data_IF_721242433883
#
_entry.id   IF_721242433883
#
_cell.length_a   1.000
_cell.length_b   1.000
_cell.length_c   1.000
_cell.angle_alpha   90.00
_cell.angle_beta   90.00
_cell.angle_gamma   90.00
#
_symmetry.space_group_name_H-M   'P 1'
#
loop_
_entity.id
_entity.type
_entity.pdbx_description
1 polymer ?
#
# COMPACT_ATOMS: atom_id res chain seq x y z
N UNK A 1 27.59 -20.41 21.76
CA UNK A 1 26.42 -18.98 22.20
C UNK A 1 26.67 -18.27 21.25
N UNK A 2 27.63 -17.58 21.25
CA UNK A 2 27.79 -15.85 20.05
C UNK A 2 26.73 -16.16 18.85
N UNK A 3 27.02 -17.89 18.16
CA UNK A 3 26.90 -17.53 16.56
C UNK A 3 25.05 -17.98 16.87
N UNK A 4 24.52 -18.51 17.53
CA UNK A 4 22.99 -18.73 17.62
C UNK A 4 22.31 -17.45 18.16
N UNK A 5 22.91 -16.48 18.90
CA UNK A 5 22.08 -15.38 19.07
C UNK A 5 22.09 -14.67 18.21
N UNK A 6 23.19 -14.77 17.29
CA UNK A 6 23.05 -13.83 15.82
C UNK A 6 22.09 -13.95 14.97
N UNK A 7 22.03 -15.67 14.79
CA UNK A 7 21.06 -16.11 14.17
C UNK A 7 19.53 -16.12 14.06
N UNK A 8 19.65 -16.26 15.35
CA UNK A 8 18.28 -16.05 15.78
C UNK A 8 17.68 -14.20 15.96
N UNK A 9 18.36 -13.44 16.11
CA UNK A 9 18.67 -12.08 15.84
C UNK A 9 18.06 -11.59 14.39
N UNK A 10 18.79 -12.17 13.21
CA UNK A 10 18.48 -12.01 12.45
C UNK A 10 17.18 -12.48 11.54
N UNK A 11 17.09 -13.68 11.83
CA UNK A 11 15.40 -14.41 11.92
C UNK A 11 14.20 -13.17 11.97
N UNK A 12 14.61 -12.72 13.12
CA UNK A 12 13.59 -11.74 14.22
C UNK A 12 13.64 -10.74 12.77
N UNK A 13 14.42 -9.97 12.65
CA UNK A 13 15.04 -8.46 11.82
C UNK A 13 14.41 -8.80 10.49
N UNK A 14 14.71 -10.30 9.78
CA UNK A 14 14.11 -10.65 8.92
C UNK A 14 12.40 -10.78 8.51
N UNK A 15 11.87 -11.35 9.56
CA UNK A 15 10.10 -11.27 10.19
C UNK A 15 9.95 -10.39 10.59
N UNK A 16 9.84 -9.16 10.97
CA UNK A 16 9.74 -7.73 11.43
C UNK A 16 10.01 -6.78 9.85
N UNK A 17 11.11 -7.11 8.88
CA UNK A 17 11.30 -6.33 7.86
C UNK A 17 10.40 -7.05 6.79
N UNK A 18 10.19 -7.76 6.62
CA UNK A 18 9.10 -8.31 5.87
C UNK A 18 7.49 -8.25 5.98
N UNK A 19 7.03 -8.54 7.21
CA UNK A 19 5.80 -8.11 7.78
C UNK A 19 5.83 -6.74 7.66
N UNK A 20 6.49 -6.00 7.84
CA UNK A 20 6.47 -4.90 7.30
C UNK A 20 6.31 -4.19 6.35
N UNK A 21 6.92 -4.61 5.70
CA UNK A 21 6.73 -4.10 4.02
C UNK A 21 5.80 -4.48 3.43
N UNK A 22 4.69 -5.87 3.73
CA UNK A 22 3.52 -6.10 3.86
C UNK A 22 2.65 -4.71 3.95
N UNK A 23 2.85 -4.78 5.64
CA UNK A 23 1.82 -3.59 6.08
C UNK A 23 1.90 -2.15 5.43
N UNK A 24 3.45 -1.46 4.99
CA UNK A 24 3.50 -0.05 4.62
C UNK A 24 3.07 -0.49 2.76
N UNK A 25 2.68 -1.75 2.01
CA UNK A 25 2.17 -1.84 0.55
C UNK A 25 0.89 -1.21 0.97
N UNK A 26 0.41 -2.43 1.87
CA UNK A 26 -1.63 -2.01 1.95
C UNK A 26 -1.77 -0.88 2.53
N UNK A 27 -1.19 -0.30 3.45
CA UNK A 27 -1.33 1.07 3.92
C UNK A 27 -1.40 2.13 2.32
N UNK A 28 -0.07 1.90 1.76
CA UNK A 28 -0.22 2.77 0.70
C UNK A 28 -1.05 2.77 -0.35
N UNK A 29 -1.70 1.54 -0.73
CA UNK A 29 -2.50 1.24 -1.64
C UNK A 29 -4.08 1.70 -0.78
N UNK A 30 -4.45 1.39 0.29
CA UNK A 30 -5.32 2.57 0.88
C UNK A 30 -5.51 3.75 0.89
N UNK A 31 -4.51 4.43 1.05
CA UNK A 31 -4.24 5.80 1.25
C UNK A 31 -4.52 5.91 -0.44
N UNK A 32 -3.45 5.51 -1.18
CA UNK A 32 -4.25 6.09 -2.99
C UNK A 32 -5.59 5.95 -3.67
N UNK A 33 -6.35 4.55 -3.00
CA UNK A 33 -7.56 4.48 -3.13
C UNK A 33 -8.38 5.32 -2.54
N UNK A 34 -8.35 5.78 -0.96
CA UNK A 34 -9.28 6.44 -0.90
C UNK A 34 -9.02 7.81 -1.32
N UNK A 35 -7.77 8.16 -1.35
CA UNK A 35 -7.79 9.69 -2.04
C UNK A 35 -8.03 10.07 -3.60
N UNK A 36 -7.90 8.58 -4.24
CA UNK A 36 -8.52 8.59 -5.46
C UNK A 36 -9.46 9.02 -5.47
N UNK A 37 -10.25 8.00 -4.43
CA UNK A 37 -12.32 8.37 -4.19
C UNK A 37 -12.73 9.75 -4.23
N UNK A 38 -12.10 9.93 -3.39
CA UNK A 38 -12.10 11.43 -3.04
C UNK A 38 -12.11 12.52 -3.98
N UNK A 39 -11.14 12.42 -4.90
CA UNK A 39 -11.09 13.15 -6.02
C UNK A 39 -12.38 12.98 -7.08
N UNK A 40 -12.16 11.41 -7.46
CA UNK A 40 -13.70 11.05 -8.44
C UNK A 40 -14.71 11.59 -7.66
N UNK A 41 -15.20 11.58 -6.55
CA UNK A 41 -16.71 12.37 -5.70
C UNK A 41 -16.32 13.39 -5.90
N UNK A 42 -15.34 14.55 -5.98
CA UNK A 42 -15.35 15.80 -5.98
C UNK A 42 -15.82 16.35 -7.36
N UNK A 43 -14.75 15.46 -8.29
CA UNK A 43 -15.08 15.70 -9.65
C UNK A 43 -16.43 15.65 -10.05
N UNK A 44 -17.26 13.93 -9.72
CA UNK A 44 -18.39 14.07 -10.04
C UNK A 44 -19.09 15.50 -9.64
N UNK A 45 -19.40 15.72 -8.28
CA UNK A 45 -20.20 16.56 -7.52
C UNK A 45 -20.39 17.91 -8.31
N UNK A 46 -19.15 17.89 -9.04
CA UNK A 46 -19.15 19.58 -9.61
C UNK A 46 -19.61 19.64 -10.48
N UNK A 47 -19.21 18.14 -11.85
CA UNK A 47 -19.79 17.53 -12.94
C UNK A 47 -21.42 18.28 -12.34
N UNK A 48 -22.43 17.59 -11.70
CA UNK A 48 -22.98 17.48 -11.63
C UNK A 48 -24.01 19.00 -11.37
N UNK A 49 -23.32 19.73 -10.97
CA UNK A 49 -23.50 21.10 -10.53
C UNK A 49 -23.60 22.43 -11.48
N UNK A 50 -22.25 22.02 -12.41
CA UNK A 50 -22.20 22.41 -13.36
C UNK A 50 -23.18 22.31 -14.77
N UNK A 51 -23.98 21.35 -14.75
CA UNK A 51 -24.79 20.64 -15.97
C UNK A 51 -26.25 21.05 -15.03
N UNK A 52 -26.40 20.94 -14.49
CA UNK A 52 -27.60 21.74 -13.70
C UNK A 52 -27.85 23.01 -13.54
N UNK A 53 -26.26 24.02 -13.28
CA UNK A 53 -26.59 25.11 -13.68
C UNK A 53 -26.97 25.43 -15.63
N UNK A 54 -26.43 24.62 -16.38
CA UNK A 54 -26.92 24.53 -17.33
C UNK A 54 -27.69 24.42 -17.95
N UNK A 55 -28.51 23.30 -17.47
CA UNK A 55 -30.10 22.69 -17.81
C UNK A 55 -30.77 23.85 -17.08
N UNK A 56 -30.37 24.34 -16.06
CA UNK A 56 -31.79 25.97 -15.47
C UNK A 56 -31.50 27.07 -16.64
N UNK A 57 -30.31 27.47 -17.03
CA UNK A 57 -30.12 28.64 -17.84
C UNK A 57 -31.07 28.18 -19.41
N UNK A 58 -30.90 26.80 -19.36
CA UNK A 58 -31.79 26.60 -21.25
C UNK A 58 -32.96 26.95 -20.90
N UNK A 59 -33.47 26.30 -19.59
CA UNK A 59 -34.83 26.19 -18.96
C UNK A 59 -35.12 27.92 -18.70
N UNK A 60 -34.76 28.56 -18.32
CA UNK A 60 -35.08 29.83 -17.91
C UNK A 60 -35.46 29.51 -16.03
N UNK A 61 -35.11 28.54 -15.91
CA UNK A 61 -35.42 28.40 -14.31
C UNK A 61 -34.96 28.90 -13.44
N UNK A 62 -35.21 29.49 -12.09
CA UNK A 62 -34.47 30.00 -11.44
C UNK A 62 -32.96 28.65 -10.69
N UNK A 63 -31.80 29.20 -10.92
CA UNK A 63 -31.08 28.59 -10.00
C UNK A 63 -30.56 28.50 -8.85
N UNK A 64 -31.00 27.41 -8.33
CA UNK A 64 -30.72 27.20 -7.14
C UNK A 64 -29.39 26.48 -6.90
N UNK A 65 -28.72 27.11 -6.54
CA UNK A 65 -26.99 26.13 -6.76
C UNK A 65 -26.35 27.11 -5.13
N UNK A 66 -26.63 26.01 -4.62
CA UNK A 66 -25.74 25.97 -2.85
C UNK A 66 -23.90 26.13 -3.68
N UNK A 67 -23.88 27.11 -4.33
CA UNK A 67 -22.19 26.99 -4.99
C UNK A 67 -21.98 28.59 -5.04
N UNK A 68 -21.15 29.14 -5.35
CA UNK A 68 -20.22 30.48 -5.95
C UNK A 68 -20.02 30.08 -7.06
N UNK A 69 -20.51 30.57 -8.31
CA UNK A 69 -20.61 30.35 -9.93
C UNK A 69 -20.78 31.60 -10.23
N UNK A 70 -20.39 31.78 -11.98
CA UNK A 70 -20.95 32.08 -13.10
C UNK A 70 -21.10 31.68 -14.50
N UNK A 71 -21.22 32.43 -15.26
CA UNK A 71 -21.43 31.97 -16.18
C UNK A 71 -21.66 33.10 -17.38
N UNK A 72 -20.97 32.80 -19.05
CA UNK A 72 -21.05 33.65 -20.22
C UNK A 72 -21.69 33.02 -21.16
N UNK A 73 -22.95 33.53 -21.39
CA UNK A 73 -22.91 33.10 -22.96
C UNK A 73 -22.94 34.22 -23.85
N UNK A 74 -22.89 33.66 -25.00
CA UNK A 74 -22.10 33.92 -26.56
C UNK A 74 -23.37 33.53 -27.54
N UNK A 75 -23.28 34.85 -28.43
CA UNK A 75 -23.80 34.81 -29.60
C UNK A 75 -23.13 33.74 -30.81
N UNK A 76 -23.98 33.91 -32.30
CA UNK A 76 -23.50 33.20 -32.93
C UNK A 76 -22.55 34.11 -33.54
N UNK A 77 -22.20 35.28 -33.32
CA UNK A 77 -20.98 36.03 -33.94
C UNK A 77 -19.62 36.09 -33.03
N UNK A 78 -19.78 35.01 -32.08
CA UNK A 78 -19.03 34.81 -30.99
C UNK A 78 -18.57 36.26 -29.71
N UNK A 79 -19.59 36.64 -29.75
CA UNK A 79 -19.75 37.96 -28.95
C UNK A 79 -20.50 37.41 -27.72
N UNK A 80 -19.93 37.73 -26.41
CA UNK A 80 -20.36 37.64 -25.03
C UNK A 80 -22.03 38.22 -25.04
N UNK A 81 -23.05 37.70 -24.79
CA UNK A 81 -24.44 38.36 -24.22
C UNK A 81 -25.14 38.90 -23.56
N UNK A 82 -24.39 37.81 -22.09
CA UNK A 82 -24.73 37.80 -21.21
C UNK A 82 -23.69 37.47 -19.59
N UNK A 83 -22.92 38.36 -19.18
CA UNK A 83 -22.13 38.19 -18.33
C UNK A 83 -23.02 37.93 -16.93
N UNK A 84 -23.06 36.78 -16.60
CA UNK A 84 -23.59 36.87 -15.08
C UNK A 84 -22.67 36.20 -13.74
N UNK A 85 -22.69 37.53 -12.71
CA UNK A 85 -21.84 37.07 -11.75
C UNK A 85 -22.76 36.97 -10.42
N UNK A 86 -23.70 37.37 -10.44
CA UNK A 86 -24.59 37.34 -9.61
C UNK A 86 -24.64 36.25 -7.86
N UNK A 87 -23.97 35.26 -8.51
CA UNK A 87 -23.43 34.48 -7.41
C UNK A 87 -22.38 34.51 -6.54
N UNK A 88 -21.15 35.16 -7.51
CA UNK A 88 -19.94 35.59 -6.87
C UNK A 88 -19.89 37.02 -7.05
N UNK A 89 -18.80 37.39 -5.40
CA UNK A 89 -19.10 38.74 -5.10
C UNK A 89 -17.55 39.28 -5.51
N UNK A 90 -16.47 38.59 -5.74
CA UNK A 90 -14.96 38.28 -5.75
C UNK A 90 -14.50 38.85 -7.22
N UNK A 91 -15.47 38.70 -7.86
CA UNK A 91 -15.24 39.49 -9.78
C UNK A 91 -15.47 39.92 -10.44
N UNK A 92 -15.33 41.09 -11.05
CA UNK A 92 -15.65 41.47 -12.29
C UNK A 92 -16.01 40.62 -13.74
N UNK A 93 -16.47 41.51 -14.56
CA UNK A 93 -17.12 41.08 -15.82
C UNK A 93 -16.06 40.82 -16.65
N UNK A 94 -15.49 41.73 -16.25
CA UNK A 94 -13.75 41.63 -17.66
C UNK A 94 -12.97 40.40 -17.04
N UNK A 95 -12.75 40.16 -15.38
CA UNK A 95 -12.14 39.06 -14.94
C UNK A 95 -12.96 37.87 -15.25
N UNK A 96 -14.62 37.37 -14.69
CA UNK A 96 -15.15 36.57 -15.56
C UNK A 96 -14.83 35.98 -17.31
N UNK A 97 -14.53 37.61 -18.18
CA UNK A 97 -14.31 37.33 -19.23
C UNK A 97 -12.57 36.36 -19.56
N UNK A 98 -11.80 37.30 -19.35
CA UNK A 98 -10.31 36.58 -18.70
C UNK A 98 -10.96 35.19 -18.25
N UNK A 99 -10.84 34.90 -17.52
CA UNK A 99 -10.98 33.61 -16.75
C UNK A 99 -11.34 32.41 -18.59
N UNK A 100 -12.51 32.78 -18.84
CA UNK A 100 -13.31 32.70 -20.08
C UNK A 100 -12.04 31.91 -20.95
N UNK A 101 -11.63 32.74 -21.76
CA UNK A 101 -10.70 33.09 -22.28
C UNK A 101 -9.50 32.34 -22.51
N UNK A 102 -8.99 32.59 -21.09
CA UNK A 102 -7.86 31.42 -20.46
C UNK A 102 -8.03 30.10 -20.26
N UNK A 103 -9.15 29.69 -20.28
CA UNK A 103 -10.05 28.55 -19.98
C UNK A 103 -9.65 27.73 -21.67
N UNK A 104 -10.42 28.77 -22.26
CA UNK A 104 -10.84 28.24 -23.60
C UNK A 104 -9.52 28.34 -24.64
N UNK A 105 -8.72 28.81 -24.37
CA UNK A 105 -6.66 28.71 -24.75
C UNK A 105 -6.10 27.07 -24.56
N UNK A 106 -6.84 26.73 -23.23
CA UNK A 106 -6.66 25.21 -23.09
C UNK A 106 -6.76 24.54 -23.89
N UNK A 107 -7.89 24.60 -24.84
CA UNK A 107 -8.43 23.42 -25.96
C UNK A 107 -9.12 22.77 -25.14
N UNK A 108 -9.42 22.53 -24.25
CA UNK A 108 -10.29 21.63 -23.56
C UNK A 108 -11.86 22.75 -23.12
N UNK A 109 -12.77 21.43 -23.52
CA UNK A 109 -14.30 22.04 -23.33
C UNK A 109 -14.71 22.02 -22.05
N UNK A 110 -14.07 21.28 -21.35
CA UNK A 110 -14.37 21.17 -19.81
C UNK A 110 -13.17 20.99 -18.94
N UNK A 111 -12.70 21.22 -17.69
CA UNK A 111 -11.24 20.84 -16.91
C UNK A 111 -11.49 21.88 -15.84
N UNK A 112 -10.69 22.65 -14.93
CA UNK A 112 -10.02 22.76 -13.96
C UNK A 112 -9.49 23.84 -14.76
N UNK A 113 -10.01 25.19 -14.45
CA UNK A 113 -8.93 26.52 -14.17
C UNK A 113 -9.00 27.35 -13.24
N UNK A 114 -8.02 27.82 -12.89
CA UNK A 114 -8.24 29.14 -11.74
C UNK A 114 -8.98 28.70 -10.31
N UNK A 115 -9.39 27.59 -9.61
CA UNK A 115 -9.83 27.16 -8.36
C UNK A 115 -11.23 27.28 -9.24
N UNK A 116 -12.08 27.32 -10.55
CA UNK A 116 -12.93 27.03 -10.69
C UNK A 116 -12.94 25.60 -12.10
N UNK A 117 -14.51 25.07 -11.34
CA UNK A 117 -14.83 23.67 -12.46
C UNK A 117 -15.49 24.66 -13.58
N UNK A 118 -15.05 24.41 -15.07
CA UNK A 118 -15.91 24.89 -16.01
C UNK A 118 -16.51 23.60 -16.89
N UNK A 119 -17.21 23.83 -17.45
CA UNK A 119 -17.36 23.50 -19.13
C UNK A 119 -18.41 24.59 -19.81
N UNK A 120 -17.98 24.32 -21.17
CA UNK A 120 -18.33 25.27 -22.40
C UNK A 120 -19.19 24.33 -23.30
N UNK A 121 -20.47 24.41 -23.16
CA UNK A 121 -20.96 23.98 -23.89
C UNK A 121 -21.34 25.09 -25.28
N UNK A 122 -21.18 24.04 -26.46
CA UNK A 122 -21.52 24.42 -27.61
C UNK A 122 -22.55 23.99 -28.39
N UNK A 123 -23.25 24.63 -28.98
CA UNK A 123 -24.56 24.29 -29.42
C UNK A 123 -24.62 25.26 -30.80
N UNK A 124 -25.01 24.79 -31.84
CA UNK A 124 -25.08 25.75 -33.29
C UNK A 124 -25.07 26.98 -33.46
N UNK A 125 -25.90 27.60 -32.23
CA UNK A 125 -26.07 28.92 -32.16
C UNK A 125 -25.56 29.87 -30.84
N UNK A 126 -25.17 28.80 -30.03
CA UNK A 126 -25.09 29.73 -28.73
C UNK A 126 -24.29 28.97 -28.02
N UNK A 127 -22.70 29.51 -27.62
CA UNK A 127 -21.91 29.21 -26.65
C UNK A 127 -22.70 29.04 -25.65
N UNK A 128 -22.48 28.53 -24.18
CA UNK A 128 -22.99 28.86 -22.48
C UNK A 128 -21.51 28.15 -21.88
N UNK A 129 -20.91 29.56 -21.57
CA UNK A 129 -19.73 28.82 -20.32
C UNK A 129 -20.18 28.91 -18.98
N UNK A 130 -20.13 27.50 -18.32
CA UNK A 130 -20.32 28.24 -16.34
C UNK A 130 -19.37 27.58 -15.75
N UNK A 131 -19.16 28.58 -14.93
CA UNK A 131 -17.58 28.34 -14.01
C UNK A 131 -18.51 28.17 -12.54
N UNK A 132 -17.74 27.19 -11.47
CA UNK A 132 -18.38 26.88 -10.86
C UNK A 132 -17.16 26.66 -9.65
N UNK A 133 -16.86 27.87 -8.44
CA UNK A 133 -16.05 27.82 -7.89
C UNK A 133 -15.54 26.95 -7.20
N UNK A 134 -14.52 26.19 -7.22
CA UNK A 134 -14.32 24.91 -5.69
C UNK A 134 -13.04 24.67 -5.33
N UNK A 135 -12.53 26.14 -5.05
CA UNK A 135 -11.12 26.55 -4.52
C UNK A 135 -11.41 25.70 -3.29
N UNK A 136 -12.46 25.79 -2.17
CA UNK A 136 -12.14 25.15 -1.06
C UNK A 136 -12.31 23.64 -1.21
N UNK A 137 -12.40 22.81 -1.96
CA UNK A 137 -13.02 21.33 -2.45
C UNK A 137 -10.85 21.13 -2.56
N UNK A 138 -10.74 21.23 -3.42
CA UNK A 138 -9.21 20.73 -3.53
C UNK A 138 -8.34 20.87 -2.20
N UNK A 139 -8.49 22.05 -1.60
CA UNK A 139 -8.22 22.00 -0.12
C UNK A 139 -8.98 20.72 0.93
N UNK A 140 -10.15 20.78 0.64
CA UNK A 140 -10.71 19.77 1.54
C UNK A 140 -9.95 18.02 1.13
N UNK A 141 -9.86 17.60 -0.27
CA UNK A 141 -9.19 17.25 -0.69
C UNK A 141 -7.36 16.84 0.01
N UNK A 142 -7.26 17.83 0.13
CA UNK A 142 -6.20 17.96 0.61
C UNK A 142 -5.66 17.65 2.17
N UNK A 143 -6.67 18.11 2.89
CA UNK A 143 -6.63 17.99 4.12
C UNK A 143 -6.85 16.06 4.19
N UNK A 144 -7.69 16.01 3.36
CA UNK A 144 -8.09 14.20 3.61
C UNK A 144 -7.31 13.38 3.49
N UNK A 145 -6.26 13.80 2.51
CA UNK A 145 -4.92 13.28 2.06
C UNK A 145 -3.85 13.18 3.69
N UNK A 146 -3.93 14.43 3.80
CA UNK A 146 -3.05 14.53 4.80
C UNK A 146 -3.13 13.91 6.03
N UNK A 147 -4.57 14.04 6.43
CA UNK A 147 -5.40 13.58 7.29
C UNK A 147 -5.23 11.31 7.38
N UNK A 148 -5.23 11.07 6.58
CA UNK A 148 -5.02 9.99 5.57
C UNK A 148 -3.67 8.79 6.22
N UNK A 149 -2.37 9.77 5.91
CA UNK A 149 -1.38 9.73 5.83
C UNK A 149 -0.59 9.68 7.30
N UNK A 150 -1.15 10.71 8.50
CA UNK A 150 -0.50 10.90 9.34
C UNK A 150 -1.61 9.73 9.84
N UNK A 151 -2.66 9.27 9.58
CA UNK A 151 -3.61 8.24 10.75
C UNK A 151 -2.55 6.76 10.21
N UNK A 152 -2.13 7.13 9.12
CA UNK A 152 -1.36 5.44 8.39
C UNK A 152 -0.13 5.43 8.96
N UNK A 153 0.59 6.51 9.26
CA UNK A 153 1.93 6.71 10.29
C UNK A 153 1.63 6.23 11.58
N UNK A 154 0.71 6.80 12.12
CA UNK A 154 0.67 5.90 13.30
C UNK A 154 0.28 4.55 13.68
N UNK A 155 -0.69 4.17 12.53
CA UNK A 155 -1.10 2.63 12.45
C UNK A 155 0.48 1.60 12.67
N UNK A 156 1.32 2.44 10.88
CA UNK A 156 2.65 1.69 11.42
C UNK A 156 3.32 1.45 11.90
N UNK A 157 3.45 2.57 13.02
CA UNK A 157 4.14 2.57 14.37
C UNK A 157 3.47 1.61 15.12
N UNK A 158 2.77 1.47 15.61
CA UNK A 158 1.37 0.71 16.37
C UNK A 158 1.88 -0.58 15.98
N UNK A 159 1.77 -1.30 14.59
CA UNK A 159 2.25 -2.56 13.86
C UNK A 159 3.88 -2.69 14.40
N UNK A 160 4.54 -2.24 14.03
CA UNK A 160 5.67 -2.15 14.73
C UNK A 160 6.03 -2.28 16.06
N UNK A 161 5.52 -2.07 16.69
CA UNK A 161 5.63 -2.65 18.39
C UNK A 161 5.02 -3.79 18.71
N UNK A 162 3.92 -4.02 18.10
CA UNK A 162 3.53 -5.57 17.91
C UNK A 162 4.22 -6.13 17.42
N UNK A 163 4.90 -5.92 16.17
CA UNK A 163 5.97 -6.84 15.58
C UNK A 163 6.92 -7.35 16.53
N UNK A 164 7.40 -6.25 16.91
CA UNK A 164 8.83 -6.46 18.16
C UNK A 164 8.46 -7.42 19.36
N UNK A 165 6.92 -7.01 19.89
CA UNK A 165 6.74 -8.09 20.94
C UNK A 165 6.26 -9.47 20.88
N UNK A 166 5.73 -9.56 19.32
CA UNK A 166 5.10 -11.00 19.06
C UNK A 166 6.36 -11.81 18.71
N UNK A 167 7.55 -11.00 17.83
CA UNK A 167 8.32 -11.71 17.24
C UNK A 167 9.40 -12.48 18.49
N UNK A 168 8.99 -11.94 19.55
CA UNK A 168 10.28 -12.68 20.38
C UNK A 168 9.45 -14.00 20.98
N UNK A 169 7.66 -14.39 20.73
CA UNK A 169 7.07 -15.10 21.25
C UNK A 169 7.53 -16.32 20.02
N UNK A 170 7.10 -16.01 18.71
CA UNK A 170 7.59 -16.78 17.65
C UNK A 170 8.82 -17.77 17.81
N UNK A 171 9.96 -16.71 18.02
CA UNK A 171 10.75 -17.19 17.52
C UNK A 171 11.91 -18.00 18.89
N UNK A 172 11.29 -17.64 19.83
CA UNK A 172 11.73 -18.11 21.39
C UNK A 172 11.21 -19.98 21.34
N UNK A 173 10.32 -20.62 21.07
CA UNK A 173 9.73 -21.84 20.64
C UNK A 173 10.52 -22.48 19.75
N UNK A 174 10.76 -21.70 18.32
CA UNK A 174 11.94 -22.34 17.65
C UNK A 174 13.00 -22.59 17.95
N UNK A 175 13.89 -21.40 18.51
CA UNK A 175 15.19 -22.01 19.15
C UNK A 175 15.17 -22.59 19.85
N UNK A 176 14.49 -23.08 20.60
CA UNK A 176 14.27 -23.85 21.67
C UNK A 176 14.33 -25.72 21.51
N UNK A 177 13.52 -25.49 20.22
CA UNK A 177 13.00 -26.76 19.56
C UNK A 177 14.56 -27.24 19.05
N UNK A 178 15.23 -26.63 18.37
CA UNK A 178 16.27 -26.55 17.54
C UNK A 178 17.50 -27.01 18.33
N UNK A 179 17.36 -26.38 19.65
CA UNK A 179 18.69 -26.81 20.97
C UNK A 179 18.24 -28.40 21.07
N UNK A 180 16.89 -28.24 21.74
CA UNK A 180 16.25 -29.73 22.05
C UNK A 180 16.97 -30.25 20.65
N UNK A 181 16.96 -30.79 20.24
CA UNK A 181 17.49 -31.28 18.60
C UNK A 181 18.63 -31.76 18.46
N UNK A 182 19.40 -30.51 18.57
CA UNK A 182 21.02 -30.96 18.79
C UNK A 182 21.83 -31.61 19.60
N UNK A 183 20.89 -31.36 21.46
CA UNK A 183 21.05 -31.78 22.25
C UNK A 183 20.86 -33.94 22.37
N UNK A 184 19.72 -33.82 21.54
CA UNK A 184 19.38 -35.25 21.48
C UNK A 184 20.14 -35.68 20.40
N UNK A 185 20.42 -35.12 19.19
CA UNK A 185 21.45 -35.34 18.40
C UNK A 185 22.69 -35.93 19.02
N UNK A 186 23.45 -35.13 19.69
CA UNK A 186 25.03 -35.27 20.46
C UNK A 186 24.50 -36.59 21.43
N UNK A 187 23.38 -36.30 22.45
CA UNK A 187 23.16 -37.43 23.39
C UNK A 187 23.20 -38.98 22.74
N UNK A 188 22.63 -39.00 22.02
CA UNK A 188 22.35 -40.56 20.90
C UNK A 188 23.40 -40.66 20.50
N UNK A 189 23.96 -39.95 19.72
CA UNK A 189 25.49 -40.04 19.76
C UNK A 189 26.38 -40.48 20.22
N UNK A 190 26.76 -40.21 21.64
CA UNK A 190 27.41 -40.46 22.11
C UNK A 190 26.92 -42.13 23.10
N UNK A 191 25.58 -42.10 23.10
CA UNK A 191 25.11 -43.15 23.90
C UNK A 191 24.95 -44.93 22.82
N UNK A 192 24.92 -44.40 21.52
CA UNK A 192 25.24 -45.24 20.88
C UNK A 192 26.80 -45.80 20.43
N UNK A 193 27.64 -44.75 20.92
CA UNK A 193 28.59 -45.00 20.16
C UNK A 193 29.55 -46.22 21.31
N UNK A 194 28.99 -46.24 22.74
CA UNK A 194 29.48 -47.33 24.19
C UNK A 194 28.64 -48.22 23.22
N UNK A 195 27.57 -48.75 23.10
CA UNK A 195 27.30 -50.49 22.25
C UNK A 195 27.91 -50.44 21.05
N UNK A 196 28.24 -49.89 20.18
CA UNK A 196 29.12 -50.36 18.59
C UNK A 196 30.20 -50.60 18.96
N UNK A 197 30.93 -49.74 20.04
CA UNK A 197 32.58 -50.07 20.65
C UNK A 197 32.87 -51.34 21.04
N UNK A 198 31.33 -52.01 21.61
CA UNK A 198 31.32 -53.69 22.72
C UNK A 198 31.11 -54.37 21.57
N UNK A 199 30.46 -54.17 20.46
CA UNK A 199 30.40 -55.12 18.82
C UNK A 199 31.34 -55.25 18.36
N UNK A 200 32.34 -54.09 18.54
CA UNK A 200 33.34 -54.16 17.45
C UNK A 200 34.16 -54.91 18.30
N UNK A 201 34.46 -54.72 19.48
CA UNK A 201 35.36 -55.25 20.49
C UNK A 201 35.30 -56.95 20.61
N UNK A 202 33.71 -57.49 20.44
CA UNK A 202 33.34 -58.73 20.14
C UNK A 202 33.65 -59.41 18.96
N UNK A 203 33.14 -58.40 18.15
CA UNK A 203 34.09 -59.09 16.66
C UNK A 203 35.07 -59.20 16.39
N UNK A 204 36.32 -58.35 16.86
CA UNK A 204 37.25 -58.41 16.68
C UNK A 204 38.37 -59.69 17.64
N UNK A 205 37.74 -60.22 19.10
CA UNK A 205 38.06 -61.70 19.41
C UNK A 205 37.26 -62.60 18.84
N UNK A 206 36.35 -62.81 18.10
CA UNK A 206 35.61 -63.60 17.11
C UNK A 206 36.44 -63.65 15.88
N UNK A 207 36.94 -62.87 15.34
CA UNK A 207 37.93 -63.05 14.45
C UNK A 207 38.96 -63.72 14.39
N UNK A 208 39.84 -63.53 15.42
CA UNK A 208 41.02 -64.27 16.24
C UNK A 208 40.68 -65.75 16.53
N UNK A 209 38.93 -66.38 16.54
CA UNK A 209 38.96 -67.56 16.45
C UNK A 209 39.02 -68.00 14.79
N UNK A 210 38.31 -67.00 14.23
CA UNK A 210 37.63 -67.52 12.75
C UNK A 210 38.40 -66.30 11.66
N UNK A 211 39.18 -66.44 11.47
CA UNK A 211 40.08 -65.42 9.97
C UNK A 211 39.52 -64.70 9.30
N UNK A 212 39.03 -66.27 8.78
CA UNK A 212 37.94 -65.84 7.14
C UNK A 212 37.01 -65.85 7.01
N UNK A 213 36.22 -65.42 8.41
CA UNK A 213 35.19 -65.11 7.94
C UNK A 213 34.46 -63.65 7.81
N UNK A 214 33.56 -63.95 6.50
CA UNK A 214 33.23 -62.32 6.07
C UNK A 214 32.16 -61.60 6.63
N UNK A 215 31.26 -62.82 7.54
CA UNK A 215 30.33 -62.01 8.28
C UNK A 215 30.70 -61.05 9.35
N UNK A 216 31.74 -61.55 10.04
CA UNK A 216 32.55 -60.80 10.91
C UNK A 216 33.42 -59.47 10.44
N UNK A 217 33.89 -59.35 9.41
CA UNK A 217 34.46 -58.31 8.59
C UNK A 217 33.60 -57.45 8.27
N UNK A 218 32.03 -57.93 7.52
CA UNK A 218 31.00 -56.91 7.40
C UNK A 218 30.61 -56.37 8.84
N UNK A 219 30.41 -56.89 9.79
CA UNK A 219 29.65 -56.19 11.30
C UNK A 219 30.83 -55.24 11.29
N UNK A 220 31.83 -55.35 11.44
CA UNK A 220 33.18 -54.54 11.46
C UNK A 220 33.29 -53.38 11.27
N UNK A 221 32.82 -53.32 9.44
CA UNK A 221 32.77 -52.55 8.64
C UNK A 221 31.57 -51.68 9.18
N UNK A 222 30.52 -52.39 9.19
CA UNK A 222 28.71 -51.70 9.59
C UNK A 222 29.01 -50.83 11.24
N UNK A 223 30.40 -51.36 12.39
CA UNK A 223 30.39 -50.69 13.30
C UNK A 223 31.28 -49.30 13.07
N UNK A 224 32.19 -49.77 12.16
CA UNK A 224 33.07 -48.78 12.01
C UNK A 224 31.88 -47.51 11.17
N UNK A 225 31.39 -47.59 9.93
CA UNK A 225 30.53 -46.76 9.38
C UNK A 225 29.52 -45.77 10.64
N UNK A 226 29.18 -46.38 11.48
CA UNK A 226 28.09 -46.08 12.72
C UNK A 226 29.19 -45.06 13.48
N UNK A 227 30.09 -45.53 13.83
CA UNK A 227 31.15 -44.69 14.62
C UNK A 227 31.71 -43.33 13.70
N UNK A 228 31.63 -43.09 12.38
CA UNK A 228 32.43 -42.07 11.57
C UNK A 228 31.24 -41.08 11.46
N UNK A 229 29.90 -41.49 12.03
CA UNK A 229 28.72 -40.32 11.79
C UNK A 229 28.59 -39.41 12.90
#
# INVERSE_FOLDING_TARGET
SNYNEKMLTRLRIQFIVLSMAVVIIMQGFIVYTSVRNTYNKMVAKSDHLVSSIYINILDKKPIKADARYFYITFGKDNRPRTINIDNISDISEDEALAIYYEAYETGELDGFYNGYRYCIYEKEKRTIAVFVLRSNMIDDVKKTAVSLIESSCAGIAVMLLILIFTSKLIVMPIAKAHRKQKEFITSASHELKTPITVIRADADILQMDNPDNEWIEDIKKQAENLTAM
#
